data_IF_157950559128
#
_entry.id   IF_157950559128
#
_cell.length_a   1.000
_cell.length_b   1.000
_cell.length_c   1.000
_cell.angle_alpha   90.00
_cell.angle_beta   90.00
_cell.angle_gamma   90.00
#
_symmetry.space_group_name_H-M   'P 1'
#
loop_
_entity.id
_entity.type
_entity.pdbx_description
1 polymer ?
#
# COMPACT_ATOMS: atom_id res chain seq x y z
N UNK A 1 -11.45 -6.61 61.42
CA UNK A 1 -12.79 -6.71 60.67
C UNK A 1 -12.29 -6.78 59.31
N UNK A 2 -12.71 -7.33 58.48
CA UNK A 2 -13.97 -7.76 57.77
C UNK A 2 -14.27 -6.29 56.82
N UNK A 3 -14.23 -6.39 55.81
CA UNK A 3 -15.17 -7.52 54.81
C UNK A 3 -15.16 -7.45 53.50
N UNK A 4 -15.47 -8.33 52.54
CA UNK A 4 -15.39 -9.62 51.64
C UNK A 4 -16.67 -8.98 51.12
N UNK A 5 -16.39 -9.85 49.49
CA UNK A 5 -17.09 -9.98 48.26
C UNK A 5 -18.30 -9.48 47.78
N UNK A 6 -19.02 -9.77 46.57
CA UNK A 6 -18.74 -11.29 45.81
C UNK A 6 -18.35 -10.58 44.54
N UNK A 7 -18.39 -11.87 43.71
CA UNK A 7 -18.00 -12.70 42.07
C UNK A 7 -19.84 -11.97 41.44
N UNK A 8 -19.24 -12.10 40.44
CA UNK A 8 -20.87 -12.39 39.33
C UNK A 8 -20.09 -12.99 38.15
N UNK A 9 -20.57 -14.17 37.83
CA UNK A 9 -19.75 -15.04 36.47
C UNK A 9 -21.46 -14.98 35.50
N UNK A 10 -21.44 -15.01 34.24
CA UNK A 10 -22.59 -14.89 32.99
C UNK A 10 -21.77 -16.22 32.02
N UNK A 11 -22.81 -17.45 31.93
CA UNK A 11 -22.83 -17.69 30.87
C UNK A 11 -23.94 -17.87 30.00
N UNK A 12 -24.12 -17.59 28.67
CA UNK A 12 -24.93 -18.05 27.88
C UNK A 12 -25.37 -18.86 26.75
N UNK A 13 -25.27 -20.02 26.87
CA UNK A 13 -25.90 -21.00 25.95
C UNK A 13 -27.20 -20.41 24.56
N UNK A 14 -26.45 -21.04 23.14
CA UNK A 14 -27.92 -21.55 22.26
C UNK A 14 -28.11 -20.57 21.80
N UNK A 15 -28.41 -20.74 20.48
CA UNK A 15 -30.06 -20.92 19.48
C UNK A 15 -29.47 -21.25 17.95
N UNK A 16 -29.67 -21.96 17.60
CA UNK A 16 -29.73 -23.44 16.19
C UNK A 16 -29.91 -22.95 14.82
N UNK A 17 -30.12 -23.32 13.70
CA UNK A 17 -30.27 -23.65 12.72
C UNK A 17 -30.51 -22.60 11.61
N UNK A 18 -30.91 -22.88 10.56
CA UNK A 18 -31.25 -23.93 9.66
C UNK A 18 -30.54 -23.69 8.20
N UNK A 19 -30.00 -25.07 7.51
CA UNK A 19 -29.62 -25.12 5.93
C UNK A 19 -30.37 -25.64 5.37
N UNK A 20 -31.01 -24.72 4.48
CA UNK A 20 -31.96 -26.02 3.60
C UNK A 20 -31.42 -26.32 2.41
N UNK A 21 -31.06 -27.44 2.29
CA UNK A 21 -30.94 -28.05 1.12
C UNK A 21 -32.04 -28.20 -0.50
N UNK A 22 -31.70 -28.10 -1.60
CA UNK A 22 -32.32 -28.11 -2.58
C UNK A 22 -30.99 -29.15 -3.72
N UNK A 23 -31.53 -29.84 -4.68
CA UNK A 23 -30.57 -30.74 -5.21
C UNK A 23 -30.86 -30.72 -6.85
N UNK A 24 -30.45 -30.92 -7.54
CA UNK A 24 -30.25 -29.94 -9.13
C UNK A 24 -31.86 -30.93 -10.12
N UNK A 25 -31.45 -30.22 -11.06
CA UNK A 25 -31.64 -30.49 -12.45
C UNK A 25 -30.84 -30.47 -13.83
N UNK A 26 -30.61 -31.49 -14.09
CA UNK A 26 -29.55 -31.44 -15.23
C UNK A 26 -30.51 -31.33 -16.30
N UNK A 27 -30.04 -30.90 -17.80
CA UNK A 27 -29.64 -31.24 -18.95
C UNK A 27 -30.93 -30.82 -20.26
N UNK A 28 -30.82 -30.23 -20.82
CA UNK A 28 -29.97 -30.49 -22.27
C UNK A 28 -30.90 -29.37 -23.24
N UNK A 29 -29.98 -29.25 -24.33
CA UNK A 29 -30.96 -28.18 -25.29
C UNK A 29 -29.55 -27.10 -26.35
N UNK A 30 -29.24 -28.32 -27.23
CA UNK A 30 -29.19 -27.95 -29.04
C UNK A 30 -28.29 -26.41 -29.24
N UNK A 31 -27.02 -27.06 -29.56
CA UNK A 31 -25.98 -26.14 -31.24
C UNK A 31 -27.01 -25.66 -31.93
N UNK A 32 -26.77 -24.33 -32.36
CA UNK A 32 -27.03 -22.97 -33.73
C UNK A 32 -26.17 -22.51 -33.80
N UNK A 33 -25.16 -23.02 -35.06
CA UNK A 33 -24.00 -22.12 -35.54
C UNK A 33 -24.11 -21.50 -36.70
N UNK A 34 -24.05 -20.05 -36.06
CA UNK A 34 -24.24 -19.21 -37.60
C UNK A 34 -22.74 -18.70 -37.48
N UNK A 35 -21.90 -18.55 -38.89
CA UNK A 35 -20.61 -18.06 -39.31
C UNK A 35 -20.90 -16.76 -39.67
N UNK A 36 -20.25 -15.66 -38.77
CA UNK A 36 -20.02 -14.01 -39.35
C UNK A 36 -18.80 -13.98 -39.74
N UNK A 37 -18.40 -14.27 -41.06
CA UNK A 37 -16.59 -14.12 -41.31
C UNK A 37 -16.78 -12.61 -41.90
N UNK A 38 -16.03 -11.85 -40.85
CA UNK A 38 -15.31 -10.47 -41.13
C UNK A 38 -14.25 -10.43 -42.21
N UNK A 39 -14.46 -9.21 -43.11
CA UNK A 39 -13.47 -9.54 -44.27
C UNK A 39 -12.20 -9.27 -44.08
N UNK A 40 -11.02 -10.01 -44.89
CA UNK A 40 -9.86 -9.67 -44.79
C UNK A 40 -9.53 -8.84 -45.39
N UNK A 41 -8.65 -7.64 -44.57
CA UNK A 41 -7.89 -6.64 -45.31
C UNK A 41 -6.07 -7.22 -44.79
N UNK A 42 -5.84 -6.81 -46.17
CA UNK A 42 -4.24 -7.14 -46.19
C UNK A 42 -3.38 -6.24 -46.27
N UNK A 43 -2.36 -6.41 -44.77
CA UNK A 43 -0.95 -6.23 -45.14
C UNK A 43 -0.83 -4.39 -45.21
N UNK A 44 0.21 -3.84 -44.17
CA UNK A 44 1.50 -3.09 -44.78
C UNK A 44 2.67 -3.40 -43.37
N UNK A 45 3.42 -3.82 -43.94
CA UNK A 45 5.07 -3.70 -42.95
C UNK A 45 5.22 -2.66 -42.26
N UNK A 46 6.03 -2.60 -41.07
CA UNK A 46 6.65 -1.69 -39.86
C UNK A 46 8.06 -1.55 -40.25
N UNK A 47 8.50 -1.02 -40.80
CA UNK A 47 9.69 -0.08 -40.35
C UNK A 47 9.91 -0.62 -38.95
N UNK A 48 11.61 -0.49 -38.48
CA UNK A 48 12.09 -0.71 -37.70
C UNK A 48 12.29 0.73 -37.26
N UNK A 49 12.07 1.31 -35.96
CA UNK A 49 12.38 2.33 -35.59
C UNK A 49 13.48 2.07 -34.73
N UNK A 50 14.51 3.14 -35.17
CA UNK A 50 15.95 3.44 -34.62
C UNK A 50 15.85 3.55 -33.26
N UNK A 51 16.24 3.13 -32.41
CA UNK A 51 16.99 3.25 -30.80
C UNK A 51 17.17 4.62 -30.70
N UNK A 52 16.84 5.69 -30.58
CA UNK A 52 16.88 6.95 -29.82
C UNK A 52 17.43 6.89 -28.35
N UNK A 53 18.35 7.70 -27.85
CA UNK A 53 18.93 7.65 -26.19
C UNK A 53 17.90 7.79 -25.07
N UNK A 54 18.76 7.84 -24.10
CA UNK A 54 18.12 7.91 -22.47
C UNK A 54 16.94 8.28 -22.09
N UNK A 55 15.61 7.52 -22.33
CA UNK A 55 14.17 8.45 -21.64
C UNK A 55 15.10 9.23 -20.44
N UNK A 56 14.12 10.48 -20.30
CA UNK A 56 14.45 11.34 -19.33
C UNK A 56 13.75 10.23 -17.88
N UNK A 57 14.32 10.56 -16.74
CA UNK A 57 14.03 9.42 -15.47
C UNK A 57 12.59 9.40 -15.14
N UNK A 58 11.89 7.67 -15.89
CA UNK A 58 10.63 7.39 -15.12
C UNK A 58 10.64 8.09 -13.75
N UNK A 59 9.48 8.54 -13.03
CA UNK A 59 9.46 8.75 -11.86
C UNK A 59 8.91 7.38 -11.50
N UNK A 60 9.00 7.24 -9.98
CA UNK A 60 8.36 6.15 -9.10
C UNK A 60 6.76 6.52 -9.49
N UNK A 61 5.83 5.45 -10.77
CA UNK A 61 4.47 6.08 -11.12
C UNK A 61 4.09 5.54 -9.57
N UNK A 62 2.76 6.47 -9.39
CA UNK A 62 1.43 6.47 -8.68
C UNK A 62 1.51 7.30 -7.71
N UNK A 63 2.29 8.34 -7.34
CA UNK A 63 2.03 9.56 -6.24
C UNK A 63 1.67 10.52 -6.91
N UNK A 64 0.41 10.84 -7.35
CA UNK A 64 0.09 11.98 -7.56
C UNK A 64 1.08 13.58 -6.98
N UNK A 65 1.67 14.42 -7.72
CA UNK A 65 3.03 15.07 -6.50
C UNK A 65 1.69 16.24 -6.00
N UNK A 66 1.76 16.28 -5.20
CA UNK A 66 0.94 17.63 -4.70
C UNK A 66 1.93 19.20 -4.54
N UNK A 67 3.16 18.72 -4.86
CA UNK A 67 4.18 19.89 -5.62
C UNK A 67 5.52 19.28 -6.27
N UNK A 68 5.58 19.93 -6.93
CA UNK A 68 6.85 20.02 -7.67
C UNK A 68 8.07 19.81 -6.89
N UNK A 69 8.40 17.95 -7.48
CA UNK A 69 9.96 17.90 -6.68
C UNK A 69 10.87 18.84 -6.70
N UNK A 70 11.88 18.96 -5.52
CA UNK A 70 12.91 19.67 -5.10
C UNK A 70 13.89 18.83 -5.57
N UNK A 71 13.92 17.56 -5.44
CA UNK A 71 15.22 16.78 -6.21
C UNK A 71 14.92 15.85 -6.44
N UNK A 72 15.69 15.45 -7.67
CA UNK A 72 15.12 14.43 -8.68
C UNK A 72 15.86 13.28 -8.06
N UNK A 73 15.67 12.27 -8.19
CA UNK A 73 16.27 10.83 -7.70
C UNK A 73 17.70 11.04 -8.97
N UNK A 74 19.00 10.52 -8.07
CA UNK A 74 20.12 10.56 -8.95
C UNK A 74 20.56 9.42 -9.71
N UNK A 75 20.10 9.17 -10.76
CA UNK A 75 20.07 7.92 -11.61
C UNK A 75 21.57 7.94 -12.04
N UNK A 76 22.12 6.80 -11.95
CA UNK A 76 23.34 6.48 -11.87
C UNK A 76 24.39 6.92 -11.14
N UNK A 77 23.91 7.43 -9.30
CA UNK A 77 24.74 7.64 -8.55
C UNK A 77 24.99 6.45 -7.88
N UNK A 78 26.40 6.28 -7.41
CA UNK A 78 26.67 5.26 -6.35
C UNK A 78 25.65 5.28 -4.94
N UNK A 79 25.00 3.87 -4.54
CA UNK A 79 24.40 4.27 -3.04
C UNK A 79 24.59 4.85 -1.99
N UNK A 80 26.51 5.20 -1.70
CA UNK A 80 26.54 5.91 -0.86
C UNK A 80 26.43 7.44 -1.27
N UNK A 81 26.31 7.31 -2.38
CA UNK A 81 25.67 9.31 -2.74
C UNK A 81 24.29 9.08 -2.48
N UNK A 82 23.82 8.57 -3.19
CA UNK A 82 22.11 8.32 -2.57
C UNK A 82 21.75 9.14 -1.43
N UNK A 83 22.45 7.77 -0.53
CA UNK A 83 22.13 7.76 0.67
C UNK A 83 22.63 9.18 1.21
N UNK A 84 23.66 9.72 0.86
CA UNK A 84 24.16 11.18 1.57
C UNK A 84 23.03 12.31 1.03
N UNK A 85 22.84 12.16 -0.10
CA UNK A 85 21.96 13.20 -0.57
C UNK A 85 20.50 13.49 -0.17
N UNK A 86 19.88 11.81 0.34
CA UNK A 86 18.45 12.20 0.76
C UNK A 86 17.93 12.05 2.30
N UNK A 87 19.81 11.58 2.86
CA UNK A 87 19.74 12.20 4.32
C UNK A 87 19.88 14.24 4.17
N UNK A 88 20.94 14.26 3.13
CA UNK A 88 21.00 16.49 3.60
C UNK A 88 19.31 16.80 3.01
N UNK A 89 18.70 16.11 1.83
CA UNK A 89 17.52 16.98 1.74
C UNK A 89 16.52 16.99 2.58
N UNK A 90 16.62 15.30 3.32
CA UNK A 90 14.89 15.70 4.16
C UNK A 90 15.19 15.83 5.56
N UNK A 91 16.67 15.57 6.05
CA UNK A 91 17.66 15.89 7.44
C UNK A 91 17.10 14.65 8.21
N UNK A 92 17.41 13.38 7.86
CA UNK A 92 16.60 12.38 8.18
C UNK A 92 18.09 11.69 8.30
N UNK A 93 18.54 10.54 9.24
CA UNK A 93 19.25 9.94 9.14
C UNK A 93 19.36 8.46 8.64
N UNK A 94 19.68 7.98 7.79
CA UNK A 94 19.47 6.63 6.64
C UNK A 94 20.62 5.61 7.29
N UNK A 95 20.08 4.72 7.87
CA UNK A 95 20.50 3.33 8.56
C UNK A 95 20.25 2.45 8.23
N UNK A 96 21.56 1.12 8.44
CA UNK A 96 21.44 -0.27 7.84
C UNK A 96 21.83 -0.61 6.61
N UNK A 97 21.89 -1.45 5.81
CA UNK A 97 22.72 -2.42 5.08
C UNK A 97 22.22 -2.29 3.68
N UNK A 98 20.78 -2.10 3.94
CA UNK A 98 20.04 -2.04 2.38
C UNK A 98 20.10 -0.97 1.77
N UNK A 99 20.51 0.29 2.54
CA UNK A 99 21.12 1.42 1.90
C UNK A 99 22.38 1.13 1.28
N UNK A 100 23.29 0.49 1.05
CA UNK A 100 24.36 0.18 0.54
C UNK A 100 24.96 -0.42 -0.24
N UNK A 101 23.18 -1.81 -0.52
CA UNK A 101 23.38 -2.56 -1.65
C UNK A 101 23.13 -2.08 -3.25
N UNK A 102 23.70 -2.35 -4.21
CA UNK A 102 23.36 -1.38 -5.40
C UNK A 102 22.17 -2.55 -5.91
N UNK A 103 21.84 -3.53 -5.54
CA UNK A 103 20.80 -4.22 -5.98
C UNK A 103 19.30 -3.52 -4.92
N UNK A 104 19.22 -3.12 -4.23
CA UNK A 104 18.07 -2.21 -3.64
C UNK A 104 17.93 -1.32 -4.23
N UNK A 105 18.81 0.22 -5.34
CA UNK A 105 18.21 0.88 -5.65
C UNK A 105 17.00 1.36 -6.36
N UNK A 106 15.89 0.39 -7.13
CA UNK A 106 14.98 0.43 -7.08
C UNK A 106 14.02 0.71 -6.27
N UNK A 107 13.90 0.00 -5.18
CA UNK A 107 13.49 0.28 -3.78
C UNK A 107 13.46 1.60 -3.35
N UNK A 108 15.01 1.92 -3.23
CA UNK A 108 15.59 3.08 -2.37
C UNK A 108 14.92 4.41 -3.23
N UNK A 109 14.89 4.07 -4.67
CA UNK A 109 13.85 5.21 -5.22
C UNK A 109 12.54 5.36 -5.27
N UNK A 110 11.79 4.11 -4.93
CA UNK A 110 10.52 4.30 -4.10
C UNK A 110 10.19 5.24 -2.55
N UNK A 111 11.55 5.06 -1.99
CA UNK A 111 11.18 5.25 -0.36
C UNK A 111 11.90 7.49 -1.31
N UNK A 112 12.84 7.23 -1.72
CA UNK A 112 13.43 8.46 -2.06
C UNK A 112 11.92 9.39 -2.53
N UNK A 113 11.08 9.35 -3.61
CA UNK A 113 10.38 9.57 -4.25
C UNK A 113 9.37 9.78 -3.35
N UNK A 114 8.92 8.84 -2.38
CA UNK A 114 8.13 9.17 -1.24
C UNK A 114 8.46 10.37 -0.44
N UNK A 115 9.47 10.02 0.03
CA UNK A 115 9.82 11.35 0.64
C UNK A 115 10.03 12.84 0.43
N UNK A 116 10.24 12.70 -1.04
CA UNK A 116 9.71 14.18 -1.74
C UNK A 116 8.78 14.46 -1.66
N UNK A 117 7.84 13.63 -2.04
CA UNK A 117 5.87 13.84 -2.69
C UNK A 117 5.79 14.00 -0.90
N UNK A 118 6.13 14.01 0.33
CA UNK A 118 5.72 14.09 1.90
C UNK A 118 6.47 15.91 1.79
N UNK A 119 7.96 16.46 1.95
CA UNK A 119 8.52 16.88 2.21
C UNK A 119 7.80 18.35 1.82
N UNK A 120 6.97 18.49 0.80
CA UNK A 120 6.29 19.96 0.68
C UNK A 120 4.97 19.82 1.69
N UNK A 121 4.97 19.02 2.56
CA UNK A 121 4.11 19.21 3.49
C UNK A 121 4.69 19.32 4.92
N UNK A 122 3.98 19.63 5.82
CA UNK A 122 4.60 20.14 7.10
C UNK A 122 4.59 18.25 7.89
N UNK A 123 4.57 17.21 7.43
CA UNK A 123 4.39 15.66 7.90
C UNK A 123 5.24 14.86 8.23
N UNK A 124 6.57 15.15 7.31
CA UNK A 124 7.86 14.72 7.91
C UNK A 124 8.24 15.83 9.08
N UNK A 125 8.25 17.28 8.95
CA UNK A 125 9.26 17.82 10.45
C UNK A 125 8.18 17.51 11.47
N UNK A 126 6.63 17.44 11.53
CA UNK A 126 6.71 16.88 12.90
C UNK A 126 6.84 15.86 13.13
N UNK A 127 7.00 14.73 12.48
CA UNK A 127 7.87 13.47 13.12
C UNK A 127 9.31 13.80 13.30
N UNK A 128 10.09 14.34 13.19
CA UNK A 128 11.44 14.60 13.17
C UNK A 128 11.56 15.62 14.13
N UNK A 129 10.74 16.54 14.56
CA UNK A 129 10.81 17.36 15.66
C UNK A 129 10.18 16.80 17.16
N UNK A 130 9.21 15.75 16.73
CA UNK A 130 8.49 15.30 17.86
C UNK A 130 9.57 13.49 18.45
N UNK A 131 9.96 13.37 17.57
CA UNK A 131 11.16 11.84 17.62
C UNK A 131 12.21 12.80 17.14
N UNK A 132 13.25 12.91 18.01
CA UNK A 132 14.50 12.96 18.41
C UNK A 132 15.34 11.93 17.57
N UNK A 133 16.25 12.06 16.63
CA UNK A 133 16.87 10.56 16.31
C UNK A 133 16.26 10.03 15.56
N UNK A 134 14.92 10.32 15.52
CA UNK A 134 13.86 9.99 13.54
C UNK A 134 14.91 9.30 12.40
N UNK A 135 15.03 7.74 12.43
CA UNK A 135 15.62 6.77 11.41
C UNK A 135 14.79 6.73 10.29
N UNK A 136 15.52 6.09 9.18
CA UNK A 136 14.68 5.00 8.21
C UNK A 136 15.92 4.25 7.91
N UNK A 137 15.55 2.99 8.77
CA UNK A 137 16.28 1.65 8.55
C UNK A 137 15.84 1.15 7.48
N UNK A 138 17.40 0.71 6.43
CA UNK A 138 16.94 -0.32 5.44
C UNK A 138 17.69 -1.71 5.76
N UNK A 139 17.24 -2.55 6.11
CA UNK A 139 17.37 -3.84 7.00
C UNK A 139 15.83 -5.09 6.69
N UNK A 140 16.82 -6.31 6.91
CA UNK A 140 15.99 -7.55 6.92
C UNK A 140 15.32 -7.66 8.03
N UNK A 141 13.79 -7.68 8.15
CA UNK A 141 13.09 -8.13 9.28
C UNK A 141 12.79 -9.51 9.27
N UNK A 142 12.76 -10.12 10.22
CA UNK A 142 12.09 -11.54 10.44
C UNK A 142 10.70 -11.66 10.52
N UNK A 143 10.09 -12.93 10.16
CA UNK A 143 9.02 -12.94 9.66
C UNK A 143 8.13 -12.72 8.43
N UNK A 144 7.19 -12.30 8.47
CA UNK A 144 6.22 -11.60 7.20
C UNK A 144 6.04 -10.35 7.34
N UNK A 145 6.48 -9.26 8.02
CA UNK A 145 6.41 -7.85 7.85
C UNK A 145 7.58 -7.53 7.17
N UNK A 146 6.72 -6.37 6.30
CA UNK A 146 7.85 -5.69 5.09
C UNK A 146 8.18 -4.17 5.71
N UNK A 147 7.37 -3.77 6.78
CA UNK A 147 8.12 -2.49 7.38
C UNK A 147 7.56 -2.60 8.87
N UNK A 148 7.94 -1.63 9.69
CA UNK A 148 7.88 -1.74 11.09
C UNK A 148 8.20 0.02 11.56
N UNK A 149 7.71 0.41 12.34
CA UNK A 149 7.97 1.95 13.43
C UNK A 149 8.17 1.03 15.04
N UNK A 150 9.63 1.05 15.14
CA UNK A 150 9.89 1.11 16.37
C UNK A 150 10.33 -0.52 16.91
N UNK A 151 9.71 -1.13 16.01
CA UNK A 151 10.11 -2.65 16.60
C UNK A 151 11.35 -3.29 16.15
N UNK A 152 11.67 -3.60 15.15
CA UNK A 152 12.85 -3.85 14.42
C UNK A 152 13.99 -2.98 14.99
N UNK A 153 13.64 -1.88 15.16
CA UNK A 153 14.87 -0.39 16.06
C UNK A 153 14.25 1.03 16.46
N UNK A 154 14.36 1.16 17.69
CA UNK A 154 13.88 2.04 18.37
C UNK A 154 13.76 3.73 17.76
N UNK A 155 13.05 3.91 17.51
CA UNK A 155 12.71 5.79 16.72
C UNK A 155 13.06 5.63 15.22
N UNK A 156 12.83 4.36 14.51
CA UNK A 156 12.96 4.13 13.26
C UNK A 156 11.78 3.56 12.90
N UNK A 157 11.94 3.81 11.40
CA UNK A 157 10.95 3.10 10.32
C UNK A 157 11.81 2.51 9.96
N UNK A 158 11.80 1.12 10.12
CA UNK A 158 12.24 -0.22 9.36
C UNK A 158 11.63 -0.23 7.82
N UNK A 159 12.21 -0.69 6.77
CA UNK A 159 11.45 -1.04 5.79
C UNK A 159 12.65 -2.15 5.02
N UNK A 160 11.56 -3.33 5.12
CA UNK A 160 12.17 -4.23 4.11
C UNK A 160 12.67 -4.64 2.84
N UNK A 161 13.72 -3.51 2.38
CA UNK A 161 13.96 -3.37 1.14
C UNK A 161 14.13 -4.81 0.33
N UNK A 162 15.00 -5.74 0.98
CA UNK A 162 14.61 -6.97 0.37
C UNK A 162 14.33 -8.08 0.43
N UNK A 163 13.02 -7.64 0.68
CA UNK A 163 11.29 -8.60 0.79
C UNK A 163 10.80 -7.63 -0.70
N UNK A 164 11.20 -6.47 -0.81
CA UNK A 164 9.80 -5.43 -1.67
C UNK A 164 10.50 -5.89 -3.18
N UNK A 165 11.71 -6.43 -3.06
CA UNK A 165 11.87 -7.44 -4.73
C UNK A 165 10.71 -7.75 -5.18
N UNK A 166 10.43 -8.45 -4.28
CA UNK A 166 8.95 -9.22 -5.36
C UNK A 166 7.63 -8.68 -5.41
N UNK A 167 7.25 -8.09 -4.90
CA UNK A 167 6.15 -6.99 -5.31
C UNK A 167 6.64 -5.84 -6.35
N UNK A 168 7.68 -5.41 -6.39
CA UNK A 168 8.14 -4.36 -6.89
C UNK A 168 8.34 -5.34 -8.83
N UNK A 169 8.90 -6.54 -8.96
CA UNK A 169 8.78 -7.05 -10.13
C UNK A 169 7.13 -7.54 -10.46
N UNK A 170 6.33 -7.63 -9.59
CA UNK A 170 4.70 -7.61 -9.63
C UNK A 170 4.41 -6.45 -10.35
N UNK A 171 4.83 -5.30 -9.96
CA UNK A 171 4.47 -3.61 -10.25
C UNK A 171 3.94 -3.50 -9.51
N UNK A 172 3.23 -3.80 -7.97
CA UNK A 172 2.68 -3.33 -7.03
C UNK A 172 3.51 -2.44 -6.61
N UNK A 173 4.11 -1.40 -7.06
CA UNK A 173 5.17 0.17 -6.65
C UNK A 173 3.96 0.97 -5.35
N UNK A 174 2.69 0.76 -6.07
CA UNK A 174 1.62 1.77 -4.78
C UNK A 174 1.66 0.97 -3.46
N UNK A 175 1.93 -0.33 -3.61
CA UNK A 175 1.76 -1.10 -2.48
C UNK A 175 3.16 -0.35 -1.22
N UNK A 176 4.15 -0.94 -2.26
CA UNK A 176 5.65 -0.08 -1.39
C UNK A 176 5.75 1.53 -1.06
N UNK A 177 4.63 2.67 -1.69
CA UNK A 177 4.86 3.86 -1.23
C UNK A 177 3.99 3.55 -0.16
N UNK A 178 2.86 2.76 -0.20
CA UNK A 178 1.71 2.81 0.92
C UNK A 178 2.54 2.70 2.32
N UNK A 179 3.42 1.08 2.41
CA UNK A 179 4.01 0.52 3.30
C UNK A 179 5.02 2.06 3.76
N UNK A 180 5.73 2.65 3.13
CA UNK A 180 6.67 4.14 3.49
C UNK A 180 5.71 4.50 4.27
N UNK A 181 4.19 5.08 4.28
CA UNK A 181 3.77 6.15 3.93
C UNK A 181 3.05 5.67 5.71
N UNK A 182 2.64 4.78 5.66
CA UNK A 182 1.87 3.52 6.53
C UNK A 182 2.91 3.69 7.97
N UNK A 183 4.09 2.91 7.78
CA UNK A 183 5.38 3.04 8.77
C UNK A 183 5.58 4.73 9.51
N UNK A 184 5.93 5.85 8.71
CA UNK A 184 5.88 7.26 9.27
C UNK A 184 4.16 7.91 9.79
N UNK A 185 3.27 6.93 9.17
CA UNK A 185 1.91 7.12 10.13
C UNK A 185 1.80 6.83 11.66
N UNK A 186 2.02 5.28 11.62
CA UNK A 186 2.48 4.91 13.31
C UNK A 186 3.90 6.51 14.09
N UNK A 187 4.56 6.83 13.35
CA UNK A 187 5.79 7.69 13.82
C UNK A 187 4.80 9.23 14.27
N UNK A 188 3.88 9.38 13.09
CA UNK A 188 3.20 10.39 12.92
C UNK A 188 2.28 10.48 14.11
N UNK A 189 1.37 9.66 14.33
CA UNK A 189 0.35 9.44 15.35
C UNK A 189 1.03 9.77 17.07
N UNK A 190 2.00 9.08 17.34
CA UNK A 190 2.38 9.47 18.39
C UNK A 190 2.66 10.71 18.79
N UNK A 191 3.00 11.86 17.73
CA UNK A 191 3.33 12.86 18.38
C UNK A 191 2.63 13.72 19.28
N UNK A 192 2.66 14.96 20.10
CA UNK A 192 1.55 16.09 20.88
C UNK A 192 1.14 16.49 19.71
N UNK A 193 1.79 16.90 18.40
CA UNK A 193 1.62 17.95 17.58
C UNK A 193 -0.24 16.96 16.33
N UNK A 194 -0.09 15.51 16.34
CA UNK A 194 -0.67 14.60 15.70
C UNK A 194 -2.20 14.40 16.96
N UNK A 195 -1.97 14.48 18.19
CA UNK A 195 -3.32 13.96 19.20
C UNK A 195 -4.37 14.69 18.79
N UNK A 196 -4.83 15.74 18.65
CA UNK A 196 -6.22 16.24 18.35
C UNK A 196 -6.75 14.96 17.23
N UNK A 197 -5.80 15.38 15.81
CA UNK A 197 -6.47 14.21 14.81
C UNK A 197 -5.80 12.74 14.94
N UNK A 198 -5.76 12.19 15.15
CA UNK A 198 -5.61 10.94 16.59
C UNK A 198 -6.97 10.70 16.94
N UNK A 199 -7.83 11.26 18.21
CA UNK A 199 -8.53 11.68 18.87
C UNK A 199 -9.71 11.22 17.77
N UNK A 200 -9.55 12.41 17.30
CA UNK A 200 -10.53 12.86 16.19
C UNK A 200 -11.18 11.23 15.07
N UNK A 201 -9.76 10.89 14.84
CA UNK A 201 -9.70 9.18 14.00
C UNK A 201 -10.39 8.32 14.91
N UNK A 202 -9.56 8.29 16.04
CA UNK A 202 -10.34 7.43 16.87
C UNK A 202 -12.14 7.77 17.37
N UNK A 203 -12.75 8.38 17.50
CA UNK A 203 -14.21 8.95 17.53
C UNK A 203 -14.61 8.57 15.80
N UNK A 204 -13.93 8.57 14.42
CA UNK A 204 -14.90 8.50 13.38
C UNK A 204 -14.14 7.34 13.19
N UNK A 205 -13.58 6.10 13.69
CA UNK A 205 -13.35 4.89 13.82
C UNK A 205 -14.21 3.90 14.67
N UNK A 206 -14.75 4.23 16.15
CA UNK A 206 -15.89 3.77 16.53
C UNK A 206 -17.00 3.89 15.57
N UNK A 207 -17.23 4.93 14.58
CA UNK A 207 -18.35 4.84 13.50
C UNK A 207 -18.51 4.15 12.71
N UNK A 208 -17.54 4.54 11.64
CA UNK A 208 -17.10 3.90 10.22
C UNK A 208 -16.32 2.43 10.52
N UNK A 209 -15.59 2.18 11.02
CA UNK A 209 -15.06 0.96 11.21
C UNK A 209 -13.89 1.07 10.44
N UNK A 210 -13.28 -0.35 10.27
CA UNK A 210 -12.22 -0.67 9.42
C UNK A 210 -12.06 -0.40 8.32
N UNK A 211 -11.32 0.62 8.05
CA UNK A 211 -10.76 0.92 6.33
C UNK A 211 -10.33 -0.04 5.31
N UNK A 212 -9.53 -1.09 6.33
CA UNK A 212 -8.52 -2.19 5.49
C UNK A 212 -8.70 -3.56 6.38
N UNK A 213 -8.72 -4.71 5.42
CA UNK A 213 -8.83 -5.83 6.10
C UNK A 213 -6.90 -5.79 7.20
N UNK A 214 -6.35 -5.12 6.65
CA UNK A 214 -4.67 -5.20 7.26
C UNK A 214 -5.46 -4.14 8.56
N UNK A 215 -5.78 -3.58 8.93
CA UNK A 215 -5.84 -2.27 9.90
C UNK A 215 -6.95 -3.26 10.91
N UNK A 216 -7.70 -4.13 10.73
CA UNK A 216 -8.60 -4.82 11.34
C UNK A 216 -8.19 -5.32 13.14
N UNK A 217 -9.49 -4.28 13.51
CA UNK A 217 -8.97 -4.02 15.17
C UNK A 217 -8.41 -3.66 15.96
N UNK A 218 -7.53 -2.45 14.49
CA UNK A 218 -6.65 -1.61 15.59
C UNK A 218 -6.50 -0.28 14.84
N UNK A 219 -6.82 0.68 16.19
CA UNK A 219 -7.49 2.11 15.42
C UNK A 219 -6.09 2.68 15.28
N UNK A 220 -4.97 1.89 15.45
CA UNK A 220 -3.77 3.19 15.12
C UNK A 220 -3.04 2.02 13.81
N UNK A 221 -3.19 1.14 13.21
CA UNK A 221 -2.98 0.57 12.27
C UNK A 221 -3.92 1.07 11.38
N UNK A 222 -5.19 1.43 11.13
CA UNK A 222 -6.11 1.54 10.32
C UNK A 222 -5.90 3.32 10.21
N UNK A 223 -5.34 4.09 11.25
CA UNK A 223 -5.19 5.64 10.78
C UNK A 223 -3.94 4.97 10.21
N UNK A 224 -2.60 4.52 10.33
CA UNK A 224 -1.78 4.79 9.53
C UNK A 224 -2.22 3.80 7.81
N UNK A 225 -2.68 3.23 7.71
CA UNK A 225 -3.72 2.61 6.56
C UNK A 225 -4.78 3.89 5.66
N UNK A 226 -5.26 4.54 6.52
CA UNK A 226 -5.75 5.37 5.92
C UNK A 226 -5.05 6.70 5.37
N UNK A 227 -3.73 7.44 5.82
CA UNK A 227 -2.61 8.19 5.61
C UNK A 227 -2.26 7.38 4.51
N UNK A 228 -1.51 6.29 4.38
CA UNK A 228 -1.13 5.41 4.18
C UNK A 228 -1.56 5.73 2.01
N UNK A 229 -2.59 5.21 2.45
CA UNK A 229 -3.58 5.13 0.83
C UNK A 229 -3.92 6.56 0.60
N UNK A 230 -4.41 7.68 1.97
CA UNK A 230 -4.58 8.63 1.04
C UNK A 230 -3.50 9.26 0.16
N UNK A 231 -2.05 8.99 1.09
CA UNK A 231 -0.65 9.40 -0.54
C UNK A 231 -0.46 8.15 -1.55
N UNK A 232 -0.62 7.20 -0.80
CA UNK A 232 -0.14 5.94 -2.52
C UNK A 232 -1.96 5.47 -2.93
N UNK A 233 -2.25 6.76 -3.96
CA UNK A 233 -3.45 6.83 -4.56
C UNK A 233 -3.62 5.56 -5.61
N UNK A 234 -2.51 5.31 -5.94
CA UNK A 234 -2.41 4.03 -6.83
C UNK A 234 -2.22 2.74 -6.43
N UNK A 235 -2.04 2.33 -5.10
CA UNK A 235 -1.50 1.31 -4.16
C UNK A 235 -3.14 0.35 -4.90
N UNK A 236 -2.92 -0.69 -5.00
CA UNK A 236 -3.80 -1.81 -5.21
C UNK A 236 -4.59 -1.99 -3.90
N UNK A 237 -6.02 -1.90 -4.25
CA UNK A 237 -7.51 -2.23 -3.38
C UNK A 237 -7.60 -0.71 -2.70
N UNK A 238 -6.99 0.25 -2.86
CA UNK A 238 -7.24 1.84 -2.19
C UNK A 238 -8.91 1.99 -1.50
N UNK A 239 -9.03 1.85 -1.23
CA UNK A 239 -10.48 2.13 -0.51
C UNK A 239 -11.55 3.46 -1.17
N UNK A 240 -10.45 4.62 -1.16
CA UNK A 240 -10.73 5.69 -1.36
C UNK A 240 -11.21 5.63 -3.38
N UNK A 241 -10.49 4.81 -3.96
CA UNK A 241 -10.57 4.88 -5.34
C UNK A 241 -12.06 4.19 -5.40
N UNK A 242 -12.62 3.08 -4.66
CA UNK A 242 -14.02 2.67 -4.74
C UNK A 242 -14.72 3.26 -3.85
N UNK A 243 -14.62 4.83 -3.49
CA UNK A 243 -15.98 5.45 -2.94
C UNK A 243 -17.10 5.44 -3.62
N UNK A 244 -17.23 5.74 -4.91
CA UNK A 244 -18.83 5.20 -5.58
C UNK A 244 -18.96 3.86 -5.27
N UNK A 245 -18.44 2.59 -5.12
CA UNK A 245 -18.81 1.50 -4.47
C UNK A 245 -18.84 1.40 -2.95
N UNK A 246 -18.43 1.70 -2.46
CA UNK A 246 -18.26 2.15 -0.78
C UNK A 246 -19.72 2.99 -0.48
N UNK A 247 -20.71 3.94 -1.25
CA UNK A 247 -21.20 4.91 -0.89
C UNK A 247 -20.47 6.09 0.18
N UNK A 248 -19.57 6.22 -0.29
CA UNK A 248 -19.30 7.60 0.38
C UNK A 248 -18.51 7.27 2.27
N UNK A 249 -18.50 5.75 2.21
CA UNK A 249 -18.28 4.89 3.83
C UNK A 249 -17.01 5.66 4.50
N UNK A 250 -15.91 6.00 3.99
CA UNK A 250 -14.92 6.52 4.53
C UNK A 250 -14.48 7.51 4.35
N UNK A 251 -15.44 9.25 3.30
CA UNK A 251 -15.02 10.06 3.29
C UNK A 251 -15.09 10.73 4.42
N UNK A 252 -15.07 10.53 5.77
CA UNK A 252 -14.95 11.35 6.83
C UNK A 252 -13.68 11.19 7.11
N UNK A 253 -12.64 9.63 7.05
CA UNK A 253 -11.65 9.41 6.84
C UNK A 253 -10.28 10.76 5.94
N UNK A 254 -10.85 10.49 5.06
CA UNK A 254 -10.28 11.28 3.86
C UNK A 254 -10.10 12.60 4.20
N UNK A 255 -11.18 13.23 4.51
CA UNK A 255 -11.36 14.78 4.42
C UNK A 255 -10.42 15.14 6.13
N UNK A 256 -10.24 14.12 7.16
CA UNK A 256 -9.77 14.55 8.62
C UNK A 256 -8.35 14.22 7.61
N UNK A 257 -7.67 13.01 7.26
CA UNK A 257 -6.51 13.20 6.46
C UNK A 257 -5.94 14.53 5.66
N UNK A 258 -6.83 14.92 5.03
CA UNK A 258 -6.45 15.83 4.22
C UNK A 258 -6.14 16.86 4.87
N UNK A 259 -7.29 17.22 5.74
CA UNK A 259 -7.01 18.87 6.22
C UNK A 259 -6.60 18.99 7.78
N UNK A 260 -6.14 17.92 8.00
CA UNK A 260 -5.30 17.82 9.79
C UNK A 260 -4.28 17.12 9.59
N UNK A 261 -4.09 16.36 8.56
CA UNK A 261 -3.10 15.38 8.14
C UNK A 261 -2.22 16.02 7.02
N UNK A 262 -2.30 16.51 6.46
CA UNK A 262 -1.82 17.08 5.02
C UNK A 262 -1.88 18.86 4.83
N UNK A 263 -2.76 19.23 5.60
CA UNK A 263 -3.76 20.68 5.10
C UNK A 263 -3.85 21.44 3.97
N UNK A 264 -4.86 20.30 3.53
CA UNK A 264 -5.58 20.61 2.26
C UNK A 264 -4.98 20.07 1.15
N UNK A 265 -3.46 19.73 1.42
CA UNK A 265 -2.90 19.20 0.59
C UNK A 265 -3.51 17.44 -0.19
N UNK A 266 -3.28 17.28 -1.51
CA UNK A 266 -3.85 16.35 -2.25
C UNK A 266 -2.54 15.80 -3.07
N UNK A 267 -2.72 14.47 -2.88
CA UNK A 267 -2.13 13.22 -3.75
C UNK A 267 -2.65 12.72 -4.68
N UNK A 268 -3.68 13.59 -4.97
CA UNK A 268 -4.17 12.68 -6.00
C UNK A 268 -5.57 13.38 -6.33
N UNK A 269 -6.78 12.88 -7.38
CA UNK A 269 -8.00 13.57 -7.69
C UNK A 269 -8.50 13.45 -6.68
N UNK A 270 -10.04 13.85 -6.64
CA UNK A 270 -10.81 14.18 -5.44
C UNK A 270 -11.26 12.32 -4.83
N UNK A 271 -12.01 12.52 -3.89
CA UNK A 271 -12.57 11.15 -3.46
C UNK A 271 -13.78 10.66 -4.61
N UNK A 272 -13.63 9.62 -4.44
CA UNK A 272 -14.67 9.22 -6.10
C UNK A 272 -13.90 8.85 -7.35
N UNK A 273 -12.75 10.09 -7.78
CA UNK A 273 -12.37 10.13 -9.10
C UNK A 273 -11.25 8.85 -9.10
N UNK A 274 -10.97 8.63 -10.49
CA UNK A 274 -10.11 7.34 -10.73
C UNK A 274 -8.48 8.19 -11.07
N UNK A 275 -7.26 7.72 -9.84
CA UNK A 275 -5.94 8.17 -10.54
C UNK A 275 -5.41 7.28 -11.49
N UNK A 276 -5.12 8.69 -12.13
CA UNK A 276 -3.99 8.11 -13.64
C UNK A 276 -2.77 7.26 -12.84
N UNK A 277 -2.82 5.92 -12.93
CA UNK A 277 -2.03 5.22 -12.42
C UNK A 277 -1.25 4.52 -13.54
N UNK A 278 -1.49 4.75 -14.41
CA UNK A 278 -0.32 4.28 -16.02
C UNK A 278 0.54 4.38 -15.24
N UNK A 279 1.84 4.10 -14.78
CA UNK A 279 2.11 2.28 -15.47
C UNK A 279 2.13 1.33 -13.81
N UNK A 280 0.80 1.04 -14.04
CA UNK A 280 0.49 -0.28 -13.15
C UNK A 280 1.04 -1.40 -14.55
N UNK A 281 2.00 -2.74 -14.08
CA UNK A 281 1.60 -3.41 -15.41
C UNK A 281 0.22 -3.73 -15.32
N UNK A 282 -1.07 -3.67 -16.40
CA UNK A 282 -1.78 -4.59 -16.92
C UNK A 282 -1.25 -6.05 -16.59
N UNK A 283 -2.27 -6.45 -15.40
CA UNK A 283 -2.47 -7.88 -14.98
C UNK A 283 -1.99 -9.04 -15.73
N UNK A 284 -1.24 -9.63 -16.15
CA UNK A 284 -1.71 -10.93 -16.94
C UNK A 284 -2.35 -11.42 -16.78
N UNK A 285 -4.00 -11.72 -17.01
CA UNK A 285 -5.14 -12.29 -17.03
C UNK A 285 -4.97 -13.55 -17.29
N UNK A 286 -3.98 -13.85 -16.09
CA UNK A 286 -3.15 -15.38 -15.86
C UNK A 286 -2.86 -15.71 -14.56
N UNK A 287 -3.53 -15.77 -13.73
CA UNK A 287 -3.59 -16.46 -12.29
C UNK A 287 -4.55 -16.43 -12.05
N UNK A 288 -5.65 -17.25 -12.33
CA UNK A 288 -7.15 -18.03 -11.94
C UNK A 288 -6.91 -18.99 -12.14
N UNK A 289 -5.98 -19.81 -12.90
CA UNK A 289 -6.22 -21.03 -13.66
C UNK A 289 -5.30 -22.20 -12.57
N UNK A 290 -4.28 -21.92 -12.00
CA UNK A 290 -3.37 -22.29 -11.34
C UNK A 290 -3.76 -22.70 -10.01
N UNK A 291 -4.63 -22.86 -9.12
CA UNK A 291 -4.93 -23.22 -7.89
C UNK A 291 -5.98 -24.30 -8.20
N UNK A 292 -6.84 -24.90 -9.56
CA UNK A 292 -6.61 -26.12 -9.81
C UNK A 292 -5.76 -26.93 -10.09
N UNK A 293 -4.85 -26.92 -10.38
CA UNK A 293 -3.86 -28.19 -10.40
C UNK A 293 -2.81 -29.03 -9.36
N UNK A 294 -3.38 -29.06 -8.41
CA UNK A 294 -3.20 -29.48 -7.10
C UNK A 294 -4.06 -30.93 -6.79
N UNK A 295 -4.71 -30.92 -7.41
CA UNK A 295 -5.19 -32.53 -6.78
C UNK A 295 -5.34 -33.18 -8.21
N UNK A 296 -4.52 -33.96 -8.90
CA UNK A 296 -4.22 -34.78 -9.72
C UNK A 296 -2.74 -35.15 -9.77
N UNK A 297 -2.33 -35.41 -8.73
CA UNK A 297 -1.26 -36.27 -8.79
C UNK A 297 -0.87 -37.20 -7.61
N UNK A 298 -1.51 -37.58 -7.28
CA UNK A 298 -1.43 -38.56 -5.70
C UNK A 298 -2.76 -39.94 -6.36
N UNK A 299 -2.51 -40.77 -7.46
CA UNK A 299 -2.80 -42.05 -7.58
C UNK A 299 -2.07 -42.66 -8.89
N UNK A 300 -1.18 -43.08 -9.22
CA UNK A 300 -0.94 -43.73 -10.11
C UNK A 300 0.69 -44.09 -9.28
N UNK A 301 0.60 -44.85 -8.56
CA UNK A 301 2.07 -45.53 -8.60
C UNK A 301 1.87 -46.79 -7.11
N UNK A 302 1.34 -47.86 -7.57
CA UNK A 302 1.84 -48.86 -6.96
C UNK A 302 1.30 -49.82 -5.86
N UNK A 303 0.57 -50.70 -6.23
CA UNK A 303 -0.46 -51.72 -5.60
C UNK A 303 -1.54 -51.09 -4.52
#
# INVERSE_FOLDING_TARGET
>A
MIARLPRVAAAIAGLATMAATLAPTAADGITSSSTVQAPRVAAQPVRPVKATGPSAADPVLGIPKPCKPQHAWPAGARPAEVKRQLAANTGIPLVGAGWDDPKNAPMVKIIWETLEALDCTSYLDVVKKSNPGFAINAAHISGWAFGDWGLTRPNAVTLDVYKWHEPYKAGDRGRLVRLVVHEIGHAWSQTPQAKRAYDRFGQLYARTGNFSDYGRGSVNENFSEVVGYYVARCAAGNPYARAVRNKGQFDAYYRLVRDEVFAGREFGPAVGQTPNCSLAPTRPRQLAQSVGARRVLKEKLDH
#
